data_IF_223431896907
#
_entry.id   IF_223431896907
#
_cell.length_a   1.000
_cell.length_b   1.000
_cell.length_c   1.000
_cell.angle_alpha   90.00
_cell.angle_beta   90.00
_cell.angle_gamma   90.00
#
_symmetry.space_group_name_H-M   'P 1'
#
loop_
_entity.id
_entity.type
_entity.pdbx_description
1 polymer ?
#
# COMPACT_ATOMS: atom_id res chain seq x y z
N UNK A 1 50.40 -19.97 23.33
CA UNK A 1 50.22 -21.27 22.96
C UNK A 1 48.86 -21.18 22.19
N UNK A 2 48.94 -21.39 20.30
CA UNK A 2 49.58 -22.26 19.76
C UNK A 2 48.20 -23.89 20.02
N UNK A 3 47.47 -23.77 19.08
CA UNK A 3 47.44 -24.23 17.53
C UNK A 3 46.12 -24.45 16.94
N UNK A 4 45.57 -24.14 16.17
CA UNK A 4 45.45 -25.02 14.86
C UNK A 4 44.33 -26.01 14.97
N UNK A 5 43.74 -26.10 14.07
CA UNK A 5 43.12 -26.66 12.28
C UNK A 5 41.48 -26.32 11.42
N UNK A 6 41.31 -25.26 10.75
CA UNK A 6 41.29 -25.53 9.32
C UNK A 6 40.58 -26.80 8.84
N UNK A 7 39.59 -26.41 7.82
CA UNK A 7 39.14 -27.11 6.81
C UNK A 7 38.15 -29.05 6.83
N UNK A 8 36.90 -28.42 6.12
CA UNK A 8 37.05 -29.48 4.53
C UNK A 8 35.40 -29.20 4.73
N UNK A 9 35.02 -28.38 3.46
CA UNK A 9 35.09 -28.79 2.31
C UNK A 9 34.64 -29.50 1.64
N UNK A 10 33.54 -30.44 1.08
CA UNK A 10 33.27 -30.86 -0.66
C UNK A 10 32.29 -31.77 -0.10
N UNK A 11 31.16 -31.66 -0.71
CA UNK A 11 30.32 -32.36 -1.72
C UNK A 11 30.04 -33.97 -1.65
N UNK A 12 28.79 -33.48 -2.51
CA UNK A 12 28.47 -35.21 -3.46
C UNK A 12 26.99 -35.37 -2.86
N UNK A 13 26.19 -35.02 -3.90
CA UNK A 13 25.57 -35.71 -4.78
C UNK A 13 25.22 -36.88 -5.30
N UNK A 14 24.05 -36.88 -5.95
CA UNK A 14 23.61 -37.82 -6.60
C UNK A 14 23.23 -39.34 -6.31
N UNK A 15 21.95 -39.77 -6.68
CA UNK A 15 22.18 -41.39 -7.45
C UNK A 15 20.59 -41.90 -6.41
N UNK A 16 19.18 -41.61 -7.23
CA UNK A 16 18.89 -42.90 -7.79
C UNK A 16 18.17 -44.18 -7.41
N UNK A 17 16.91 -44.31 -7.45
CA UNK A 17 16.19 -45.26 -8.51
C UNK A 17 15.16 -45.73 -8.01
N UNK A 18 13.80 -45.32 -9.23
CA UNK A 18 13.09 -46.18 -10.05
C UNK A 18 12.68 -47.89 -9.05
N UNK A 19 11.90 -48.32 -9.48
CA UNK A 19 10.50 -49.45 -9.91
C UNK A 19 9.53 -49.65 -8.41
N UNK A 20 8.29 -49.74 -9.22
CA UNK A 20 7.78 -50.17 -10.12
C UNK A 20 6.45 -50.19 -10.41
N UNK A 21 5.91 -50.24 -11.31
CA UNK A 21 4.18 -50.54 -12.15
C UNK A 21 4.25 -51.86 -11.64
N UNK A 22 2.89 -52.78 -12.23
CA UNK A 22 1.82 -52.56 -12.70
C UNK A 22 0.47 -53.30 -12.05
N UNK A 23 -0.67 -53.08 -13.27
CA UNK A 23 -1.74 -53.96 -13.65
C UNK A 23 -3.12 -53.32 -13.10
N UNK A 24 -3.95 -52.66 -13.80
CA UNK A 24 -4.77 -53.68 -14.75
C UNK A 24 -6.02 -53.75 -14.96
N UNK A 25 -5.85 -52.87 -16.25
CA UNK A 25 -7.91 -53.78 -16.78
C UNK A 25 -9.01 -52.95 -16.22
N UNK A 26 -9.31 -52.86 -17.86
CA UNK A 26 -11.12 -52.86 -18.44
C UNK A 26 -12.04 -51.59 -18.17
N UNK A 27 -12.73 -51.41 -19.06
CA UNK A 27 -12.97 -51.61 -20.26
C UNK A 27 -13.99 -50.13 -21.01
N UNK A 28 -13.50 -50.11 -22.43
CA UNK A 28 -14.61 -49.78 -23.30
C UNK A 28 -15.53 -48.57 -23.23
N UNK A 29 -16.15 -48.10 -24.30
CA UNK A 29 -16.26 -48.14 -25.77
C UNK A 29 -16.90 -46.75 -26.12
N UNK A 30 -16.46 -46.83 -27.43
CA UNK A 30 -16.76 -46.26 -29.05
C UNK A 30 -17.49 -45.01 -28.96
N UNK A 31 -17.68 -44.23 -30.05
CA UNK A 31 -17.88 -44.33 -31.29
C UNK A 31 -17.13 -43.06 -32.13
N UNK A 32 -16.60 -42.99 -33.00
CA UNK A 32 -16.88 -41.90 -34.33
C UNK A 32 -16.83 -40.33 -34.28
N UNK A 33 -15.13 -39.90 -34.61
CA UNK A 33 -14.95 -39.85 -36.29
C UNK A 33 -15.68 -38.92 -37.27
N UNK A 34 -15.25 -38.08 -37.45
CA UNK A 34 -14.93 -37.27 -38.92
C UNK A 34 -13.90 -36.12 -38.91
N UNK A 35 -12.83 -36.97 -39.44
CA UNK A 35 -11.55 -36.27 -40.31
C UNK A 35 -12.52 -34.73 -41.58
N UNK A 36 -11.68 -34.06 -42.00
CA UNK A 36 -10.70 -33.23 -43.13
C UNK A 36 -9.78 -32.31 -42.95
N UNK A 37 -8.77 -33.36 -43.80
CA UNK A 37 -7.92 -32.27 -44.12
C UNK A 37 -8.06 -31.18 -45.45
N UNK A 38 -7.48 -30.08 -45.31
CA UNK A 38 -7.01 -29.75 -47.00
C UNK A 38 -5.48 -28.90 -46.25
N UNK A 39 -4.20 -29.20 -46.81
CA UNK A 39 -3.35 -28.46 -47.20
C UNK A 39 -3.37 -28.48 -48.72
N UNK A 40 -3.15 -27.84 -49.57
CA UNK A 40 -1.85 -27.31 -50.45
C UNK A 40 -1.07 -26.12 -50.11
N UNK A 41 0.06 -25.44 -50.33
CA UNK A 41 1.24 -25.82 -51.55
C UNK A 41 2.20 -24.89 -50.94
N UNK A 42 3.05 -25.30 -51.57
CA UNK A 42 4.57 -24.88 -51.35
C UNK A 42 4.69 -23.92 -52.98
N UNK A 43 5.64 -22.71 -52.90
CA UNK A 43 6.36 -22.63 -54.18
C UNK A 43 8.11 -21.86 -53.52
N UNK A 44 9.18 -22.64 -54.10
CA UNK A 44 9.98 -22.75 -54.01
C UNK A 44 10.58 -21.28 -54.94
N UNK A 45 11.31 -20.49 -54.18
CA UNK A 45 12.62 -19.84 -55.58
C UNK A 45 14.13 -19.60 -54.57
N UNK A 46 14.69 -20.84 -55.07
CA UNK A 46 16.04 -20.11 -54.94
C UNK A 46 16.75 -18.71 -55.66
N UNK A 47 17.79 -18.12 -55.10
CA UNK A 47 18.98 -17.82 -55.76
C UNK A 47 19.97 -17.52 -54.80
N UNK A 48 20.80 -18.26 -54.90
CA UNK A 48 22.74 -18.72 -54.36
C UNK A 48 23.44 -17.15 -54.96
N UNK A 49 24.38 -16.85 -54.08
CA UNK A 49 25.83 -16.80 -54.49
C UNK A 49 26.24 -16.62 -53.16
N UNK A 50 27.44 -17.34 -53.59
CA UNK A 50 28.54 -17.23 -52.35
C UNK A 50 29.66 -15.79 -52.43
N UNK A 51 30.41 -15.68 -52.14
CA UNK A 51 32.11 -15.28 -51.82
C UNK A 51 32.34 -14.93 -50.51
N UNK A 52 33.23 -16.06 -49.81
CA UNK A 52 34.64 -15.99 -49.86
C UNK A 52 35.71 -15.47 -48.96
N UNK A 53 35.97 -15.65 -48.18
CA UNK A 53 37.06 -15.46 -47.01
C UNK A 53 38.25 -14.98 -47.12
N UNK A 54 38.62 -13.67 -46.62
CA UNK A 54 40.32 -13.47 -46.89
C UNK A 54 40.93 -12.95 -45.04
N UNK A 55 41.33 -13.54 -44.41
CA UNK A 55 42.57 -13.22 -43.34
C UNK A 55 43.54 -12.30 -44.23
N UNK A 56 44.02 -11.40 -43.17
CA UNK A 56 45.12 -11.02 -42.35
C UNK A 56 45.26 -10.30 -41.86
N UNK A 57 46.10 -10.81 -40.97
CA UNK A 57 46.74 -9.86 -39.47
C UNK A 57 47.73 -8.62 -40.04
N UNK A 58 47.60 -6.98 -39.22
CA UNK A 58 48.63 -7.02 -38.46
C UNK A 58 49.37 -5.47 -38.10
N UNK A 59 49.65 -5.27 -37.03
CA UNK A 59 50.37 -4.25 -36.61
C UNK A 59 49.49 -2.87 -36.39
N UNK A 60 49.19 -2.30 -35.15
CA UNK A 60 49.68 -0.68 -34.76
C UNK A 60 49.75 0.91 -35.10
N UNK A 61 49.25 1.41 -34.69
CA UNK A 61 50.09 2.69 -34.09
C UNK A 61 49.26 3.81 -33.79
N UNK A 62 48.98 3.95 -32.98
CA UNK A 62 48.39 5.59 -31.91
C UNK A 62 48.75 6.69 -32.63
N UNK A 63 47.74 6.94 -32.71
CA UNK A 63 47.87 8.62 -32.89
C UNK A 63 46.57 9.30 -32.32
N UNK A 64 46.86 10.31 -31.19
CA UNK A 64 46.05 11.16 -30.73
C UNK A 64 45.81 12.31 -31.38
N UNK A 65 43.89 12.67 -31.59
CA UNK A 65 43.71 13.52 -32.23
C UNK A 65 42.84 14.40 -30.99
N UNK A 66 43.50 15.73 -30.59
CA UNK A 66 43.26 16.84 -29.69
C UNK A 66 42.27 17.48 -30.73
N UNK A 67 41.03 17.48 -30.19
CA UNK A 67 39.42 18.69 -30.57
C UNK A 67 39.29 19.71 -29.84
N UNK A 68 40.05 21.21 -30.64
CA UNK A 68 39.69 21.85 -29.82
C UNK A 68 38.30 22.63 -30.38
N UNK A 69 37.23 22.87 -29.03
CA UNK A 69 36.42 23.27 -29.51
C UNK A 69 36.62 24.83 -28.96
N UNK A 70 36.20 25.60 -29.72
CA UNK A 70 36.26 27.01 -29.46
C UNK A 70 35.02 27.44 -29.34
N UNK A 71 34.94 28.07 -28.10
CA UNK A 71 33.32 28.70 -27.52
C UNK A 71 33.52 30.05 -27.77
N UNK A 72 32.26 30.32 -28.77
CA UNK A 72 31.75 31.79 -28.40
C UNK A 72 30.90 32.20 -27.89
N UNK A 73 31.88 33.00 -26.94
CA UNK A 73 30.45 33.74 -26.06
C UNK A 73 29.49 34.60 -26.06
N UNK A 74 28.45 34.11 -26.15
CA UNK A 74 27.20 35.63 -25.67
C UNK A 74 26.93 35.54 -24.30
N UNK A 75 27.29 36.81 -23.70
CA UNK A 75 26.54 37.62 -22.34
C UNK A 75 25.43 37.02 -21.93
N UNK A 76 24.97 36.30 -21.51
CA UNK A 76 24.09 37.19 -20.08
C UNK A 76 24.13 36.36 -18.75
N UNK A 77 24.72 37.41 -17.42
CA UNK A 77 25.27 36.99 -15.95
C UNK A 77 23.63 36.18 -15.44
N UNK A 78 23.72 35.14 -14.94
CA UNK A 78 23.50 34.90 -13.49
C UNK A 78 24.24 33.66 -12.87
N UNK A 79 24.53 34.06 -11.65
CA UNK A 79 25.54 33.13 -10.97
C UNK A 79 25.07 31.98 -10.61
N UNK A 80 25.58 30.38 -10.50
CA UNK A 80 25.04 29.54 -9.87
C UNK A 80 26.79 28.99 -9.04
N UNK A 81 26.57 28.86 -7.55
CA UNK A 81 28.03 28.02 -7.21
C UNK A 81 27.43 26.71 -7.33
N UNK A 82 28.49 26.10 -7.53
CA UNK A 82 28.85 24.60 -7.48
C UNK A 82 29.65 24.21 -6.03
N UNK A 83 28.78 23.19 -5.48
CA UNK A 83 29.91 22.38 -4.83
C UNK A 83 30.21 21.21 -4.94
N UNK A 84 31.51 20.43 -5.15
CA UNK A 84 31.82 19.84 -4.99
C UNK A 84 31.31 18.58 -4.06
N UNK A 85 30.45 17.06 -4.47
CA UNK A 85 29.95 16.15 -3.54
C UNK A 85 32.10 15.34 -3.67
N UNK A 86 32.61 15.46 -2.85
CA UNK A 86 33.35 14.03 -2.45
C UNK A 86 33.13 13.07 -1.55
N UNK A 87 32.86 11.83 -2.39
CA UNK A 87 32.92 10.90 -1.66
C UNK A 87 33.86 9.99 -0.90
N UNK A 88 33.96 9.80 0.34
CA UNK A 88 35.08 8.68 0.46
C UNK A 88 34.70 7.65 1.48
N UNK A 89 34.67 6.59 1.44
CA UNK A 89 34.58 5.22 2.05
C UNK A 89 35.86 5.72 3.22
N UNK A 90 35.47 4.85 4.55
CA UNK A 90 36.05 4.20 5.07
C UNK A 90 34.86 3.61 6.36
N UNK A 91 35.22 2.34 6.09
CA UNK A 91 34.97 1.44 7.73
C UNK A 91 35.52 1.86 8.89
N UNK A 92 34.91 1.16 9.87
CA UNK A 92 35.56 0.63 11.35
C UNK A 92 34.76 1.34 12.57
N UNK A 93 34.68 0.78 13.18
CA UNK A 93 34.31 0.14 14.78
C UNK A 93 33.79 0.85 15.74
N UNK A 94 32.75 0.77 16.16
CA UNK A 94 32.81 0.80 18.14
C UNK A 94 33.52 1.23 19.01
N UNK A 95 32.63 1.73 19.55
CA UNK A 95 32.56 2.10 21.33
C UNK A 95 32.85 3.38 21.90
N UNK A 96 31.74 3.64 22.65
CA UNK A 96 31.88 4.62 24.27
C UNK A 96 31.44 5.83 24.24
N UNK A 97 30.61 6.62 24.73
CA UNK A 97 30.87 7.24 25.95
C UNK A 97 30.56 8.47 26.26
N UNK A 98 29.53 9.23 26.31
CA UNK A 98 29.91 10.44 27.16
C UNK A 98 30.05 12.23 26.22
N UNK A 99 28.47 12.42 26.51
CA UNK A 99 28.46 13.86 26.82
C UNK A 99 29.45 15.16 26.42
N UNK A 100 28.52 16.06 25.35
CA UNK A 100 28.90 17.32 25.56
C UNK A 100 27.62 18.51 24.96
N UNK A 101 27.04 18.86 25.43
CA UNK A 101 26.36 19.76 24.66
C UNK A 101 26.74 21.47 24.25
N UNK A 102 27.01 21.59 23.15
CA UNK A 102 27.27 22.71 22.98
C UNK A 102 26.13 23.94 22.06
N UNK A 103 26.06 24.71 22.76
CA UNK A 103 24.58 25.67 22.54
C UNK A 103 25.73 26.49 21.79
N UNK A 104 24.67 26.57 20.37
CA UNK A 104 25.33 27.60 19.80
C UNK A 104 23.93 29.00 19.76
N UNK A 105 24.05 29.85 20.69
CA UNK A 105 23.56 31.26 20.61
C UNK A 105 24.07 32.38 19.27
N UNK A 106 22.45 32.57 18.87
CA UNK A 106 22.65 33.67 17.81
C UNK A 106 21.58 34.41 18.64
N UNK A 107 22.27 35.73 18.45
CA UNK A 107 21.75 36.30 19.04
C UNK A 107 21.28 37.45 18.28
N UNK A 108 19.83 37.62 18.12
CA UNK A 108 18.99 38.60 17.28
C UNK A 108 18.46 39.40 18.39
N UNK A 109 18.47 41.31 17.99
CA UNK A 109 17.82 42.06 18.68
C UNK A 109 16.71 41.79 18.83
N UNK A 110 15.86 42.14 20.36
CA UNK A 110 14.69 41.97 20.40
C UNK A 110 14.28 43.59 20.16
N UNK A 111 12.83 43.71 19.09
CA UNK A 111 12.36 44.99 19.49
C UNK A 111 11.25 44.46 20.65
N UNK A 112 10.94 44.82 21.64
CA UNK A 112 9.60 44.84 22.64
C UNK A 112 8.40 45.62 21.87
N UNK A 113 7.55 44.19 21.80
CA UNK A 113 5.87 45.18 21.85
C UNK A 113 5.76 43.78 22.64
N UNK A 114 4.82 44.06 23.48
CA UNK A 114 4.01 43.48 24.80
C UNK A 114 2.61 43.24 24.22
N UNK A 115 2.48 42.29 24.23
CA UNK A 115 1.51 41.38 23.86
C UNK A 115 0.92 40.08 24.88
N UNK A 116 0.38 39.95 26.26
CA UNK A 116 -0.02 38.63 26.84
C UNK A 116 -1.21 38.33 25.85
N UNK A 117 -0.75 36.94 26.12
CA UNK A 117 -1.85 36.01 25.99
C UNK A 117 -1.74 35.02 25.18
N UNK A 118 -1.35 33.88 25.21
CA UNK A 118 -1.84 32.26 24.57
C UNK A 118 -0.57 31.38 25.19
N UNK A 119 -1.06 31.33 26.44
CA UNK A 119 -0.51 29.44 27.34
C UNK A 119 -0.94 28.89 26.52
N UNK A 120 -0.39 28.19 25.03
CA UNK A 120 -1.18 26.51 24.34
C UNK A 120 -0.99 25.56 25.73
N UNK A 121 -2.20 25.58 26.08
CA UNK A 121 -2.44 24.26 26.77
C UNK A 121 -2.37 23.31 25.46
N UNK A 122 -0.93 22.80 26.14
CA UNK A 122 -0.38 21.22 26.12
C UNK A 122 -2.06 20.18 26.59
N UNK A 123 -2.76 20.10 25.88
CA UNK A 123 -3.72 18.84 26.56
C UNK A 123 -3.35 17.60 26.45
N UNK A 124 -2.03 17.27 27.53
CA UNK A 124 -2.08 15.87 27.73
C UNK A 124 -2.93 15.27 27.51
N UNK A 125 -3.15 14.23 26.44
CA UNK A 125 -4.02 13.24 26.22
C UNK A 125 -4.18 12.37 27.23
N UNK A 126 -5.57 11.41 27.82
CA UNK A 126 -5.53 11.22 28.80
C UNK A 126 -4.43 9.62 28.13
N UNK A 127 -4.09 9.03 29.29
CA UNK A 127 -3.46 7.93 29.20
C UNK A 127 -4.57 6.58 29.12
N UNK A 128 -4.35 5.82 27.76
CA UNK A 128 -5.65 4.84 27.53
C UNK A 128 -6.27 3.79 28.37
N UNK A 129 -7.63 3.53 28.86
CA UNK A 129 -8.28 3.17 29.62
C UNK A 129 -8.31 1.82 29.57
N UNK A 130 -8.52 0.87 30.20
CA UNK A 130 -8.82 -0.66 30.12
C UNK A 130 -10.60 -0.57 29.95
N UNK A 131 -11.06 -1.11 28.94
CA UNK A 131 -12.44 -0.74 28.65
C UNK A 131 -13.05 -1.83 30.04
N UNK A 132 -13.80 -0.94 30.87
CA UNK A 132 -14.45 -1.80 32.22
C UNK A 132 -15.86 -2.08 32.14
N UNK A 133 -16.76 -1.07 31.09
CA UNK A 133 -18.14 -1.39 31.19
C UNK A 133 -18.60 -0.96 29.85
N UNK A 134 -18.87 -2.21 29.23
CA UNK A 134 -19.52 -2.06 27.39
C UNK A 134 -20.20 -0.84 27.50
N UNK A 135 -22.00 -1.35 28.34
CA UNK A 135 -22.99 -0.72 28.87
C UNK A 135 -22.91 0.95 28.12
N UNK A 136 -21.89 1.26 28.68
CA UNK A 136 -21.37 2.60 29.00
C UNK A 136 -20.80 3.51 27.41
N UNK A 137 -20.55 2.62 27.13
CA UNK A 137 -19.60 3.03 25.65
C UNK A 137 -20.87 2.89 24.50
N UNK A 138 -21.09 2.05 24.60
CA UNK A 138 -22.31 1.54 23.71
C UNK A 138 -23.42 2.78 24.01
N UNK A 139 -23.82 2.89 25.08
CA UNK A 139 -25.25 3.66 25.19
C UNK A 139 -24.44 5.32 24.73
N UNK A 140 -23.49 5.35 24.72
CA UNK A 140 -22.99 7.19 24.68
C UNK A 140 -22.51 7.15 22.88
N UNK A 141 -22.31 6.14 21.71
CA UNK A 141 -22.30 6.85 20.89
C UNK A 141 -23.88 6.16 20.07
N UNK A 142 -24.13 6.32 18.43
CA UNK A 142 -24.99 5.66 17.57
C UNK A 142 -24.82 4.84 16.58
N UNK A 143 -23.34 5.27 16.50
CA UNK A 143 -22.34 4.52 15.18
C UNK A 143 -20.74 3.91 15.49
N UNK A 144 -21.23 2.46 14.70
CA UNK A 144 -19.43 1.79 15.25
C UNK A 144 -19.17 1.62 13.97
N UNK A 145 -17.66 2.07 13.61
CA UNK A 145 -16.88 2.02 12.54
C UNK A 145 -15.93 0.85 12.91
N UNK A 146 -16.16 -0.64 12.63
CA UNK A 146 -15.02 -1.43 12.40
C UNK A 146 -13.75 -1.62 11.38
N UNK A 147 -12.60 -1.85 12.06
CA UNK A 147 -11.70 -2.23 11.19
C UNK A 147 -12.22 -3.85 10.79
N UNK A 148 -11.52 -4.47 10.23
CA UNK A 148 -11.84 -6.01 9.29
C UNK A 148 -11.01 -7.18 9.95
N UNK A 149 -9.19 -6.78 9.13
CA UNK A 149 -8.50 -7.19 9.62
C UNK A 149 -8.15 -7.68 11.40
N UNK A 150 -7.70 -8.09 11.68
CA UNK A 150 -7.58 -8.02 13.39
C UNK A 150 -8.71 -7.72 14.17
N UNK A 151 -10.03 -7.19 13.58
CA UNK A 151 -11.16 -6.86 14.61
C UNK A 151 -12.29 -8.05 14.12
N UNK A 152 -12.98 -7.91 12.98
CA UNK A 152 -13.41 -9.07 13.07
C UNK A 152 -13.08 -10.62 12.42
N UNK A 153 -12.00 -10.56 11.55
CA UNK A 153 -11.04 -11.83 11.96
C UNK A 153 -9.76 -11.88 11.18
N UNK A 154 -8.94 -12.69 11.67
CA UNK A 154 -7.67 -13.03 10.71
C UNK A 154 -7.47 -14.08 9.94
N UNK A 155 -6.84 -13.54 8.65
CA UNK A 155 -7.02 -14.55 7.93
C UNK A 155 -8.43 -14.65 7.22
N UNK A 156 -8.58 -15.81 6.94
CA UNK A 156 -10.33 -16.33 6.65
C UNK A 156 -11.00 -16.94 8.05
N UNK A 157 -10.45 -16.74 9.23
CA UNK A 157 -11.12 -17.17 10.71
C UNK A 157 -11.73 -16.39 11.21
N UNK A 158 -13.05 -15.63 11.32
CA UNK A 158 -13.80 -14.99 12.51
C UNK A 158 -13.19 -14.84 14.03
N UNK A 159 -12.63 -13.89 14.20
CA UNK A 159 -12.38 -13.80 15.94
C UNK A 159 -13.77 -14.11 16.84
N UNK A 160 -13.72 -15.09 17.36
CA UNK A 160 -14.37 -15.43 18.77
C UNK A 160 -15.05 -14.65 19.21
N UNK A 161 -16.87 -14.75 19.13
CA UNK A 161 -17.58 -13.84 19.86
C UNK A 161 -17.98 -12.93 18.91
N UNK A 162 -17.48 -12.64 17.55
CA UNK A 162 -17.66 -11.21 16.79
C UNK A 162 -19.46 -11.56 16.12
N UNK A 163 -20.01 -12.35 15.61
CA UNK A 163 -21.24 -12.56 15.22
C UNK A 163 -22.43 -12.05 16.69
N UNK A 164 -22.09 -12.86 17.53
CA UNK A 164 -23.16 -12.61 18.28
C UNK A 164 -22.72 -10.92 18.88
N UNK A 165 -21.48 -10.42 18.69
CA UNK A 165 -21.61 -9.09 19.55
C UNK A 165 -21.94 -8.12 18.06
N UNK A 166 -21.91 -8.47 16.64
CA UNK A 166 -22.43 -7.31 15.89
C UNK A 166 -24.30 -7.64 16.36
N UNK A 167 -24.93 -8.85 16.31
CA UNK A 167 -26.42 -9.30 16.55
C UNK A 167 -26.64 -8.10 17.59
N UNK A 168 -25.89 -8.79 18.68
CA UNK A 168 -26.09 -7.53 20.04
C UNK A 168 -26.05 -6.06 19.90
N UNK A 169 -25.30 -4.84 18.93
CA UNK A 169 -25.08 -3.74 18.86
C UNK A 169 -26.22 -3.78 17.79
N UNK A 170 -26.31 -4.58 17.16
CA UNK A 170 -28.02 -4.32 16.05
C UNK A 170 -28.75 -4.55 17.47
N UNK A 171 -29.25 -5.46 17.80
CA UNK A 171 -30.49 -5.07 18.47
C UNK A 171 -30.69 -4.46 19.30
N UNK A 172 -29.18 -3.37 19.83
CA UNK A 172 -29.70 -1.94 20.80
C UNK A 172 -29.45 -0.67 19.63
N UNK A 173 -29.83 -0.96 18.53
CA UNK A 173 -30.11 -0.06 17.34
C UNK A 173 -29.02 0.48 16.85
N UNK A 174 -27.57 -0.17 17.22
CA UNK A 174 -26.59 0.85 16.47
C UNK A 174 -26.13 0.46 14.80
N UNK A 175 -26.05 1.59 14.31
CA UNK A 175 -25.28 1.83 12.87
C UNK A 175 -24.15 0.57 13.07
N UNK A 176 -23.68 0.02 12.33
CA UNK A 176 -22.44 -0.97 11.57
C UNK A 176 -22.02 -0.25 10.47
N UNK A 177 -20.56 -0.53 10.95
CA UNK A 177 -19.69 0.10 9.81
C UNK A 177 -18.62 -0.45 9.53
N UNK A 178 -18.03 -0.90 8.16
CA UNK A 178 -16.96 -1.78 8.20
C UNK A 178 -15.54 -0.88 7.45
N UNK A 179 -14.93 -0.51 7.87
CA UNK A 179 -13.81 0.54 7.18
C UNK A 179 -12.59 -0.23 7.02
N UNK A 180 -12.00 -0.67 5.84
CA UNK A 180 -10.75 -1.19 5.32
C UNK A 180 -9.57 -0.23 4.72
N UNK A 181 -8.45 -1.16 4.96
CA UNK A 181 -7.51 0.09 3.97
C UNK A 181 -6.98 -1.03 3.01
N UNK A 182 -7.48 -1.72 2.96
CA UNK A 182 -7.40 -3.04 2.19
C UNK A 182 -7.87 -2.84 0.58
N UNK A 183 -7.11 -2.32 0.03
CA UNK A 183 -7.91 -1.88 -1.64
C UNK A 183 -8.07 -3.08 -2.84
N UNK A 184 -7.44 -4.50 -2.52
CA UNK A 184 -7.69 -5.42 -3.52
C UNK A 184 -9.17 -5.83 -3.46
N UNK A 185 -9.99 -5.48 -3.04
CA UNK A 185 -11.42 -6.17 -3.35
C UNK A 185 -12.45 -4.85 -3.19
N UNK A 186 -13.34 -5.10 -3.96
CA UNK A 186 -14.45 -4.34 -4.16
C UNK A 186 -15.59 -4.44 -3.16
N UNK A 187 -16.53 -3.06 -2.42
CA UNK A 187 -17.12 -3.57 -1.55
C UNK A 187 -18.16 -4.91 -1.34
N UNK A 188 -18.70 -5.37 -2.76
CA UNK A 188 -19.41 -6.23 -3.51
C UNK A 188 -18.25 -7.70 -3.26
N UNK A 189 -16.80 -7.43 -3.54
CA UNK A 189 -16.31 -8.99 -2.65
C UNK A 189 -15.92 -9.20 -1.50
N UNK A 190 -16.25 -7.88 -0.58
CA UNK A 190 -16.21 -7.87 0.68
C UNK A 190 -17.11 -8.52 0.99
N UNK A 191 -18.59 -8.17 0.44
CA UNK A 191 -19.57 -8.48 0.98
C UNK A 191 -19.69 -10.35 0.60
N UNK A 192 -19.30 -10.60 0.03
CA UNK A 192 -18.86 -12.01 -0.55
C UNK A 192 -18.28 -12.56 0.83
N UNK A 193 -16.91 -12.38 0.78
CA UNK A 193 -16.18 -12.57 2.37
C UNK A 193 -17.26 -12.65 3.71
N UNK A 194 -18.01 -11.53 3.70
CA UNK A 194 -18.89 -11.68 4.99
C UNK A 194 -19.82 -12.57 5.11
N UNK A 195 -20.38 -13.00 4.09
CA UNK A 195 -21.26 -14.08 3.62
C UNK A 195 -20.93 -15.17 3.91
N UNK A 196 -20.07 -15.39 3.72
CA UNK A 196 -18.71 -16.67 3.48
C UNK A 196 -18.60 -17.06 4.81
N UNK A 197 -18.32 -16.14 5.68
CA UNK A 197 -18.09 -15.98 7.12
C UNK A 197 -19.32 -16.05 8.03
N UNK A 198 -20.19 -16.11 7.31
CA UNK A 198 -21.62 -16.10 8.13
C UNK A 198 -22.19 -15.19 8.91
N UNK A 199 -22.20 -14.15 8.20
CA UNK A 199 -22.09 -12.81 8.92
C UNK A 199 -23.10 -11.68 7.86
N UNK A 200 -23.94 -11.10 8.35
CA UNK A 200 -24.80 -10.39 7.55
C UNK A 200 -24.24 -8.93 7.54
N UNK A 201 -24.26 -8.54 6.30
CA UNK A 201 -23.22 -7.28 6.24
C UNK A 201 -23.92 -6.97 4.99
N UNK A 202 -24.22 -5.63 4.57
CA UNK A 202 -24.98 -4.82 3.27
C UNK A 202 -23.72 -4.03 2.85
N UNK A 203 -23.70 -4.40 1.47
CA UNK A 203 -22.49 -3.40 1.39
C UNK A 203 -22.59 -1.83 1.29
N UNK A 204 -23.69 -1.46 1.22
CA UNK A 204 -23.58 0.00 1.90
C UNK A 204 -22.97 0.49 3.36
N UNK A 205 -22.87 -1.18 4.16
CA UNK A 205 -22.16 -0.82 5.06
C UNK A 205 -20.42 -0.63 5.23
N UNK A 206 -20.16 -1.16 4.08
CA UNK A 206 -18.87 -1.64 3.31
C UNK A 206 -17.81 -0.49 3.20
N UNK A 207 -16.66 -0.04 3.43
CA UNK A 207 -16.18 1.24 3.02
C UNK A 207 -14.86 0.62 3.02
N UNK A 208 -14.47 0.30 2.16
CA UNK A 208 -12.91 -0.26 1.31
C UNK A 208 -11.99 0.76 0.57
N UNK A 209 -10.53 1.07 0.95
CA UNK A 209 -10.31 2.22 0.43
C UNK A 209 -10.04 1.88 -1.18
N UNK A 210 -10.33 0.98 -1.28
CA UNK A 210 -10.67 1.05 -3.11
C UNK A 210 -12.33 1.78 -3.53
N UNK A 211 -13.12 1.67 -2.80
CA UNK A 211 -14.24 2.59 -2.79
C UNK A 211 -13.74 3.94 -2.67
N UNK A 212 -12.94 4.58 -1.35
CA UNK A 212 -12.67 5.51 -1.21
C UNK A 212 -11.97 6.48 -2.25
N UNK A 213 -11.45 5.48 -2.80
CA UNK A 213 -10.70 6.17 -4.33
C UNK A 213 -11.64 6.73 -5.03
N UNK A 214 -12.68 6.30 -5.46
CA UNK A 214 -13.70 6.40 -6.40
C UNK A 214 -14.84 7.27 -6.36
N UNK A 215 -15.10 7.19 -4.69
CA UNK A 215 -15.48 8.29 -3.99
C UNK A 215 -15.04 9.29 -3.57
N UNK A 216 -13.81 9.84 -3.40
CA UNK A 216 -13.24 11.17 -3.55
C UNK A 216 -12.81 11.93 -5.22
N UNK A 217 -12.69 11.13 -5.93
CA UNK A 217 -13.05 11.06 -7.60
C UNK A 217 -14.24 11.76 -7.91
N UNK A 218 -15.79 10.81 -7.01
CA UNK A 218 -16.87 11.53 -7.52
C UNK A 218 -17.17 13.25 -6.27
N UNK A 219 -16.31 13.21 -5.35
CA UNK A 219 -16.75 14.15 -4.80
C UNK A 219 -16.16 15.41 -5.31
N UNK A 220 -15.09 15.48 -6.21
CA UNK A 220 -14.19 16.81 -6.45
C UNK A 220 -14.84 16.80 -7.88
N UNK A 221 -15.86 16.06 -8.54
CA UNK A 221 -16.28 15.96 -9.56
C UNK A 221 -15.59 15.92 -10.99
N UNK A 222 -14.96 14.79 -10.56
CA UNK A 222 -13.59 14.24 -11.54
C UNK A 222 -14.30 14.39 -13.13
N UNK A 223 -13.75 14.74 -14.08
CA UNK A 223 -14.09 14.48 -15.58
C UNK A 223 -14.14 13.36 -16.05
N UNK A 224 -15.44 12.99 -16.60
CA UNK A 224 -16.21 11.17 -16.66
C UNK A 224 -15.05 11.06 -18.16
N UNK A 225 -14.52 12.36 -18.83
CA UNK A 225 -13.69 12.43 -20.11
C UNK A 225 -12.35 11.58 -19.97
N UNK A 226 -11.89 12.06 -18.85
CA UNK A 226 -10.58 11.66 -18.48
C UNK A 226 -10.45 10.32 -17.72
N UNK A 227 -9.53 9.68 -17.90
CA UNK A 227 -9.29 7.86 -17.13
C UNK A 227 -8.61 8.40 -16.31
N UNK A 228 -8.62 7.01 -15.18
CA UNK A 228 -7.91 6.59 -13.97
C UNK A 228 -6.81 5.57 -14.47
N UNK A 229 -5.62 6.03 -14.62
CA UNK A 229 -4.43 5.12 -14.43
C UNK A 229 -4.39 4.24 -12.77
N UNK A 230 -4.19 2.86 -13.18
CA UNK A 230 -4.31 2.29 -11.67
C UNK A 230 -2.66 1.21 -11.69
N UNK A 231 -2.19 1.70 -10.83
CA UNK A 231 -1.35 0.30 -9.93
C UNK A 231 -2.01 0.29 -8.94
N UNK A 232 -2.94 -1.29 -8.89
CA UNK A 232 -3.26 -1.89 -8.03
C UNK A 232 -4.10 -2.77 -8.45
N UNK A 233 -4.94 -3.53 -7.83
CA UNK A 233 -5.94 -4.89 -8.29
C UNK A 233 -7.17 -4.62 -8.31
N UNK A 234 -8.05 -5.59 -8.77
CA UNK A 234 -9.40 -5.84 -9.23
C UNK A 234 -10.27 -4.56 -8.27
N UNK A 235 -10.11 -4.72 -6.82
CA UNK A 235 -10.96 -4.33 -6.55
C UNK A 235 -11.30 -2.34 -6.76
N UNK A 236 -9.92 -1.89 -7.13
CA UNK A 236 -9.61 -0.19 -7.95
C UNK A 236 -10.66 -0.44 -8.74
N UNK A 237 -10.82 -1.12 -9.64
CA UNK A 237 -10.40 -0.83 -10.73
C UNK A 237 -12.64 -1.67 -11.28
N UNK A 238 -13.07 -2.20 -10.36
CA UNK A 238 -14.32 -2.62 -9.70
C UNK A 238 -15.33 -1.16 -9.35
N UNK A 239 -14.00 -0.53 -8.41
CA UNK A 239 -15.18 0.71 -7.75
C UNK A 239 -15.04 1.73 -8.50
N UNK A 240 -13.95 1.67 -9.92
CA UNK A 240 -14.02 3.44 -10.72
C UNK A 240 -15.15 2.57 -11.61
N UNK A 241 -15.17 1.40 -11.64
CA UNK A 241 -16.49 1.01 -12.94
C UNK A 241 -18.03 1.21 -12.67
N UNK A 242 -18.19 1.19 -11.22
CA UNK A 242 -19.61 1.58 -10.78
C UNK A 242 -19.56 2.55 -10.58
N UNK A 243 -18.78 3.48 -10.41
CA UNK A 243 -18.58 5.20 -10.06
C UNK A 243 -18.85 5.85 -11.97
N UNK A 244 -18.76 4.75 -12.83
CA UNK A 244 -18.38 5.47 -13.81
C UNK A 244 -17.31 5.85 -14.72
N UNK A 245 -16.03 5.53 -13.88
CA UNK A 245 -14.70 6.17 -14.39
C UNK A 245 -14.13 5.16 -15.66
N UNK A 246 -13.85 5.89 -16.36
CA UNK A 246 -12.81 4.92 -17.11
C UNK A 246 -11.35 4.61 -16.79
N UNK A 247 -11.28 3.56 -17.12
CA UNK A 247 -9.56 3.31 -15.99
C UNK A 247 -8.68 2.84 -17.20
N UNK A 248 -7.34 2.38 -17.00
CA UNK A 248 -5.95 2.06 -17.53
C UNK A 248 -5.40 1.31 -16.25
N UNK A 249 -4.67 0.53 -16.55
CA UNK A 249 -3.53 -0.26 -15.80
C UNK A 249 -4.49 -1.56 -15.15
N UNK A 250 -3.84 -1.62 -13.56
CA UNK A 250 -4.10 -2.53 -13.10
C UNK A 250 -3.26 -4.11 -13.21
N UNK A 251 -4.02 -5.36 -13.01
CA UNK A 251 -3.32 -6.18 -13.16
C UNK A 251 -2.92 -6.61 -14.27
N UNK A 252 -3.69 -6.03 -15.76
CA UNK A 252 -3.23 -6.44 -17.06
C UNK A 252 -1.77 -6.21 -17.46
N UNK A 253 -1.16 -4.92 -16.44
CA UNK A 253 -0.22 -4.50 -17.05
C UNK A 253 1.20 -5.04 -15.93
N UNK A 254 0.76 -5.85 -14.93
CA UNK A 254 1.37 -7.40 -14.55
C UNK A 254 2.69 -7.69 -14.97
N UNK A 255 2.35 -8.17 -16.05
CA UNK A 255 3.42 -8.93 -17.24
C UNK A 255 3.96 -7.52 -18.44
N UNK A 256 3.83 -6.48 -17.92
CA UNK A 256 4.81 -5.73 -19.00
C UNK A 256 5.68 -5.53 -19.17
N UNK A 257 7.03 -5.57 -19.73
CA UNK A 257 8.08 -5.18 -19.74
C UNK A 257 8.89 -3.87 -20.41
N UNK A 258 9.68 -3.51 -20.30
CA UNK A 258 10.12 -2.30 -20.87
C UNK A 258 11.37 -2.67 -21.98
N UNK A 259 11.68 -2.66 -22.83
CA UNK A 259 12.61 -2.91 -23.62
C UNK A 259 13.64 -1.81 -24.26
N UNK A 260 14.39 -1.26 -23.05
CA UNK A 260 15.13 0.07 -23.50
C UNK A 260 15.95 -0.27 -25.05
N UNK A 261 15.89 0.74 -25.61
CA UNK A 261 16.37 0.39 -26.82
C UNK A 261 16.70 2.46 -26.84
N UNK A 262 17.97 2.17 -27.53
CA UNK A 262 18.88 3.70 -27.94
C UNK A 262 17.68 4.50 -28.47
N UNK A 263 17.15 5.60 -27.80
CA UNK A 263 16.22 6.86 -28.37
C UNK A 263 14.60 6.14 -28.33
N UNK A 264 14.48 5.38 -27.51
CA UNK A 264 12.95 4.52 -27.13
C UNK A 264 12.61 5.41 -26.07
N UNK A 265 11.60 6.00 -26.37
CA UNK A 265 10.17 7.07 -25.84
C UNK A 265 9.05 6.06 -25.10
N UNK A 266 9.17 5.78 -24.40
CA UNK A 266 7.57 5.74 -23.60
C UNK A 266 6.29 6.36 -24.15
N UNK A 267 5.72 6.15 -24.72
CA UNK A 267 4.12 7.19 -24.92
C UNK A 267 3.64 6.10 -23.77
N UNK A 268 2.39 7.34 -23.11
CA UNK A 268 1.47 7.15 -21.97
C UNK A 268 0.23 7.95 -22.41
N UNK A 269 -0.82 7.86 -22.26
CA UNK A 269 -2.00 8.29 -22.48
C UNK A 269 -2.08 9.86 -22.00
N UNK A 270 -2.28 11.39 -23.01
CA UNK A 270 -2.80 12.24 -22.30
C UNK A 270 -4.11 12.59 -21.69
N UNK A 271 -4.52 11.78 -21.76
CA UNK A 271 -6.03 11.78 -21.17
C UNK A 271 -6.17 11.37 -19.76
N UNK A 272 -5.39 10.69 -19.23
CA UNK A 272 -4.96 10.65 -17.93
C UNK A 272 -4.93 11.69 -16.99
N UNK A 273 -5.94 11.94 -16.16
CA UNK A 273 -6.32 12.61 -15.26
C UNK A 273 -6.19 12.44 -14.01
N UNK A 274 -6.08 10.99 -13.51
CA UNK A 274 -5.36 10.57 -11.99
C UNK A 274 -4.78 9.63 -12.06
N UNK A 275 -4.14 9.24 -11.10
CA UNK A 275 -3.03 8.21 -11.31
C UNK A 275 -3.19 7.54 -9.28
N UNK A 276 -4.45 6.52 -9.57
CA UNK A 276 -4.77 5.97 -8.12
C UNK A 276 -3.63 4.67 -8.04
N UNK A 277 -2.75 5.27 -6.39
CA UNK A 277 -2.19 3.78 -6.25
C UNK A 277 -2.50 3.37 -5.07
N UNK A 278 -2.31 1.93 -5.18
CA UNK A 278 -2.68 0.61 -4.39
C UNK A 278 -1.95 -0.23 -4.28
N UNK A 279 -2.49 -1.25 -3.19
CA UNK A 279 -1.65 -2.43 -3.16
C UNK A 279 -1.70 -3.17 -4.38
N UNK A 280 -0.43 -4.03 -4.62
CA UNK A 280 -0.25 -4.36 -5.91
C UNK A 280 0.75 -5.64 -5.94
N UNK A 281 0.67 -6.79 -5.87
CA UNK A 281 1.31 -7.87 -6.04
C UNK A 281 2.10 -8.32 -7.39
N UNK A 282 1.32 -7.66 -8.76
CA UNK A 282 2.34 -7.55 -9.80
C UNK A 282 2.78 -6.54 -9.91
N UNK A 283 3.49 -5.44 -9.07
CA UNK A 283 3.93 -3.96 -9.26
C UNK A 283 5.15 -4.65 -10.17
N UNK A 284 5.48 -3.83 -10.82
CA UNK A 284 6.98 -3.90 -12.08
C UNK A 284 7.35 -2.41 -12.58
N UNK A 285 8.31 -2.21 -13.17
CA UNK A 285 8.93 -1.32 -13.47
C UNK A 285 7.79 -0.11 -14.37
N UNK A 286 7.00 -1.48 -15.36
CA UNK A 286 6.33 -0.50 -16.32
C UNK A 286 5.53 0.08 -16.02
N UNK A 287 4.20 -0.23 -14.34
CA UNK A 287 3.75 0.52 -14.05
C UNK A 287 4.47 1.83 -13.15
N UNK A 288 5.39 1.47 -12.53
CA UNK A 288 6.66 2.63 -12.24
C UNK A 288 6.26 3.78 -13.06
N UNK A 289 7.11 3.68 -14.40
CA UNK A 289 7.54 4.80 -14.96
C UNK A 289 6.33 5.02 -15.96
N UNK A 290 5.00 4.35 -16.24
CA UNK A 290 3.63 4.90 -17.04
C UNK A 290 2.97 5.46 -15.88
N UNK A 291 2.98 5.74 -14.44
CA UNK A 291 2.29 5.99 -13.82
C UNK A 291 3.60 7.67 -13.68
N UNK A 292 4.28 7.53 -13.44
CA UNK A 292 5.33 9.08 -13.45
C UNK A 292 5.09 9.74 -14.53
N UNK A 293 5.33 8.98 -15.65
CA UNK A 293 5.05 10.33 -16.95
C UNK A 293 3.53 10.87 -16.89
N UNK A 294 2.22 10.28 -16.48
CA UNK A 294 1.15 10.92 -16.03
C UNK A 294 0.88 11.70 -15.21
N UNK A 295 1.81 11.56 -14.26
CA UNK A 295 1.87 12.93 -12.71
C UNK A 295 2.35 13.85 -13.44
N UNK A 296 3.36 13.41 -13.86
CA UNK A 296 4.53 14.64 -14.41
C UNK A 296 3.77 15.02 -15.73
N UNK A 297 3.98 15.09 -16.68
CA UNK A 297 3.50 15.23 -17.67
C UNK A 297 2.27 15.59 -18.40
N UNK A 298 0.94 14.87 -17.47
CA UNK A 298 -0.17 15.24 -18.00
C UNK A 298 -0.74 16.71 -16.54
N UNK A 299 -1.10 17.31 -17.57
CA UNK A 299 -1.36 19.07 -16.46
C UNK A 299 -2.43 18.58 -15.99
N UNK A 300 -2.17 18.61 -14.53
CA UNK A 300 -3.25 18.51 -13.15
C UNK A 300 -3.94 16.97 -12.90
N UNK A 301 -2.87 16.48 -13.24
CA UNK A 301 -2.86 14.88 -13.51
C UNK A 301 -2.93 14.51 -11.30
N UNK A 302 -4.04 13.98 -11.35
CA UNK A 302 -3.73 13.84 -9.73
C UNK A 302 -3.21 12.48 -9.40
N UNK A 303 -2.46 12.42 -8.19
CA UNK A 303 -1.98 11.69 -7.20
C UNK A 303 -2.30 10.99 -5.76
N UNK A 304 -3.15 10.12 -6.23
CA UNK A 304 -3.90 9.36 -5.20
C UNK A 304 -3.73 8.53 -4.51
N UNK A 305 -3.71 7.77 -3.29
CA UNK A 305 -3.23 6.91 -2.86
C UNK A 305 -4.71 5.95 -1.90
N UNK A 306 -4.61 4.82 -2.08
CA UNK A 306 -5.80 4.00 -1.34
C UNK A 306 -5.12 4.47 0.21
N UNK A 307 -4.03 3.70 0.26
CA UNK A 307 -3.04 3.76 1.98
C UNK A 307 -1.77 4.08 1.43
N UNK A 308 -1.24 3.94 2.90
CA UNK A 308 0.47 4.32 2.84
C UNK A 308 0.49 3.06 3.75
N UNK A 309 -0.02 2.25 4.20
CA UNK A 309 0.60 0.93 5.33
C UNK A 309 1.88 0.35 4.74
N UNK A 310 2.69 0.51 5.43
CA UNK A 310 4.51 0.04 5.41
C UNK A 310 4.14 -1.71 4.95
N UNK A 311 3.60 -2.05 6.09
CA UNK A 311 3.57 -3.61 6.37
C UNK A 311 1.93 -4.25 5.56
N UNK A 312 2.00 -5.44 5.25
CA UNK A 312 0.28 -6.34 5.50
C UNK A 312 0.70 -7.65 5.45
N UNK A 313 -0.75 -8.09 5.99
CA UNK A 313 -0.67 -9.65 6.39
C UNK A 313 -1.31 -10.49 5.38
N UNK A 314 -0.50 -11.35 4.26
CA UNK A 314 -0.73 -11.71 3.18
C UNK A 314 -1.13 -13.48 4.14
N UNK A 315 0.07 -13.67 4.71
CA UNK A 315 0.06 -14.85 5.41
C UNK A 315 0.54 -14.97 7.18
N UNK A 316 -0.26 -15.75 8.04
CA UNK A 316 0.21 -15.61 9.05
C UNK A 316 1.50 -15.98 9.30
N UNK A 317 2.78 -16.43 8.60
CA UNK A 317 4.07 -16.64 8.66
C UNK A 317 4.99 -15.43 8.99
N UNK A 318 4.93 -14.21 7.95
CA UNK A 318 5.62 -12.59 8.06
C UNK A 318 4.55 -11.70 7.86
N UNK A 319 5.55 -10.54 7.97
CA UNK A 319 4.91 -9.39 7.35
C UNK A 319 5.67 -9.48 5.74
N UNK A 320 4.36 -8.91 5.08
CA UNK A 320 4.68 -8.18 3.67
C UNK A 320 4.49 -6.88 3.43
N UNK A 321 5.36 -6.41 2.55
CA UNK A 321 4.80 -5.39 2.18
C UNK A 321 3.67 -4.76 1.64
N UNK A 322 3.79 -3.43 1.87
CA UNK A 322 2.23 -3.39 2.19
C UNK A 322 2.07 -1.99 0.82
N UNK A 323 0.53 -1.04 0.83
CA UNK A 323 0.65 -0.65 -0.04
C UNK A 323 1.26 0.77 -0.19
N UNK A 324 1.80 0.94 1.00
CA UNK A 324 3.06 2.10 0.99
C UNK A 324 4.17 2.13 0.28
N UNK A 325 4.43 1.02 0.25
CA UNK A 325 5.98 0.34 -0.61
C UNK A 325 5.42 0.88 -2.23
N UNK A 326 4.67 0.83 -2.39
CA UNK A 326 4.13 1.39 -4.31
C UNK A 326 3.97 2.72 -3.63
N UNK A 327 3.30 3.20 -3.34
CA UNK A 327 3.34 4.73 -3.32
C UNK A 327 4.69 5.37 -3.32
N UNK A 328 5.09 4.99 -2.16
CA UNK A 328 6.65 5.41 -1.84
C UNK A 328 7.63 5.23 -3.09
N UNK A 329 7.64 4.50 -4.14
CA UNK A 329 8.13 4.38 -5.67
C UNK A 329 7.45 5.06 -6.40
N UNK A 330 6.30 5.69 -6.29
CA UNK A 330 5.42 6.68 -7.23
C UNK A 330 5.98 8.00 -6.92
N UNK A 331 5.47 8.39 -5.62
CA UNK A 331 6.58 9.46 -4.78
C UNK A 331 8.38 9.58 -4.79
N UNK A 332 8.41 9.00 -4.91
CA UNK A 332 10.33 8.85 -5.24
C UNK A 332 10.78 9.49 -6.49
N UNK A 333 9.99 8.43 -7.53
CA UNK A 333 10.12 8.78 -8.89
C UNK A 333 9.37 9.79 -9.45
N UNK A 334 8.21 10.68 -8.93
CA UNK A 334 7.45 12.11 -9.29
C UNK A 334 7.88 13.35 -8.42
N UNK A 335 8.73 12.98 -7.19
CA UNK A 335 8.47 13.47 -6.18
C UNK A 335 7.55 14.57 -5.57
N UNK A 336 7.14 13.90 -5.73
CA UNK A 336 5.31 14.44 -5.35
C UNK A 336 4.33 13.56 -4.46
N UNK A 337 3.42 14.22 -2.98
CA UNK A 337 3.09 13.34 -2.47
C UNK A 337 2.00 13.21 -2.67
N UNK A 338 1.29 11.82 -2.35
CA UNK A 338 -0.41 11.56 -2.85
C UNK A 338 -1.40 12.34 -1.81
N UNK A 339 -2.48 12.85 -2.63
CA UNK A 339 -3.51 12.56 -1.55
C UNK A 339 -3.86 11.39 -0.74
N UNK A 340 -4.11 11.05 0.38
CA UNK A 340 -4.66 9.48 0.58
C UNK A 340 -5.59 9.81 1.21
N UNK A 341 -6.60 8.77 0.60
CA UNK A 341 -8.03 8.51 0.90
C UNK A 341 -8.42 7.96 2.26
N UNK A 342 -7.73 6.63 2.41
CA UNK A 342 -7.60 5.37 3.13
C UNK A 342 -6.80 6.37 4.93
N UNK A 343 -7.19 5.28 5.99
CA UNK A 343 -6.62 5.81 6.73
C UNK A 343 -5.70 6.13 7.13
N UNK A 344 -4.93 6.99 8.17
CA UNK A 344 -5.46 7.54 8.75
C UNK A 344 -6.04 9.21 8.40
N UNK A 345 -6.76 8.52 7.29
CA UNK A 345 -7.08 10.36 6.29
C UNK A 345 -8.45 10.46 6.57
N UNK A 346 -9.12 11.47 7.19
CA UNK A 346 -10.38 11.77 7.70
C UNK A 346 -11.22 12.01 6.62
N UNK A 347 -11.21 11.56 4.62
CA UNK A 347 -11.78 11.61 4.04
C UNK A 347 -12.97 10.87 4.14
N UNK A 348 -12.49 9.63 4.53
CA UNK A 348 -13.93 7.94 4.41
C UNK A 348 -14.94 8.63 5.92
N UNK A 349 -14.11 9.17 6.75
CA UNK A 349 -14.60 9.83 8.14
C UNK A 349 -15.77 10.65 7.78
N UNK A 350 -15.32 12.05 7.20
CA UNK A 350 -15.85 13.36 6.58
C UNK A 350 -17.11 12.53 5.66
N UNK A 351 -17.12 11.73 4.47
CA UNK A 351 -17.91 10.81 4.12
C UNK A 351 -18.84 10.16 4.88
N UNK A 352 -18.67 9.56 5.45
CA UNK A 352 -19.58 8.70 6.52
C UNK A 352 -20.79 9.07 7.18
N UNK A 353 -19.89 10.28 7.80
CA UNK A 353 -20.11 11.46 8.91
C UNK A 353 -21.47 11.77 7.65
N UNK A 354 -21.34 12.79 6.75
CA UNK A 354 -22.15 13.32 5.78
C UNK A 354 -22.97 12.48 5.28
N UNK A 355 -22.96 10.69 4.86
CA UNK A 355 -23.93 10.16 4.21
C UNK A 355 -24.64 9.68 4.79
N UNK A 356 -24.38 9.46 6.11
CA UNK A 356 -25.18 9.40 7.33
C UNK A 356 -26.20 10.21 8.06
N UNK A 357 -25.54 11.75 7.91
CA UNK A 357 -26.13 12.70 8.65
C UNK A 357 -25.91 12.42 10.54
N UNK A 358 -24.83 11.83 10.70
CA UNK A 358 -23.96 11.45 11.91
C UNK A 358 -23.08 12.68 12.41
N UNK A 359 -23.08 12.39 13.77
CA UNK A 359 -22.16 13.74 14.51
C UNK A 359 -21.23 12.57 14.69
N UNK A 360 -19.94 13.07 14.35
CA UNK A 360 -18.55 12.32 14.60
C UNK A 360 -17.93 11.99 15.94
N UNK A 361 -18.93 13.16 17.12
CA UNK A 361 -18.86 12.21 18.54
C UNK A 361 -20.03 11.68 18.87
N UNK A 362 -20.72 11.27 17.97
CA UNK A 362 -21.15 10.14 18.31
C UNK A 362 -21.02 8.54 17.53
N UNK A 363 -19.89 8.50 17.20
CA UNK A 363 -19.15 7.21 16.24
C UNK A 363 -17.69 7.09 17.78
N UNK A 364 -17.50 5.66 17.27
CA UNK A 364 -16.64 5.07 18.27
C UNK A 364 -16.36 4.12 16.78
N UNK A 365 -14.76 4.66 16.82
CA UNK A 365 -14.21 3.89 16.01
C UNK A 365 -13.20 2.42 17.10
N UNK A 366 -13.60 1.12 15.79
CA UNK A 366 -12.69 0.15 16.71
C UNK A 366 -12.10 -0.36 15.97
N UNK A 367 -10.74 -0.27 16.47
CA UNK A 367 -9.38 -0.85 15.21
C UNK A 367 -8.41 -1.59 16.62
N UNK A 368 -7.19 -2.02 15.51
CA UNK A 368 -6.57 -3.02 16.18
C UNK A 368 -4.75 -2.67 15.57
N UNK A 369 -5.05 -0.98 15.11
CA UNK A 369 -3.63 -0.32 14.41
C UNK A 369 -3.63 1.14 15.28
N UNK A 370 -3.07 1.39 16.15
CA UNK A 370 -2.99 3.37 16.49
C UNK A 370 -2.58 3.93 15.41
N UNK A 371 -1.15 3.35 14.50
CA UNK A 371 -1.19 4.49 13.33
C UNK A 371 -2.25 4.64 12.17
N UNK A 372 -3.50 4.15 12.29
CA UNK A 372 -4.41 3.93 11.33
C UNK A 372 -5.52 4.19 12.07
N UNK A 373 -6.19 3.25 12.54
CA UNK A 373 -7.70 2.60 12.77
C UNK A 373 -7.64 3.87 14.24
N UNK A 374 -6.88 4.30 15.61
CA UNK A 374 -7.06 4.75 16.65
C UNK A 374 -6.94 6.04 15.78
N UNK A 375 -5.83 6.66 14.80
CA UNK A 375 -5.60 7.92 14.40
C UNK A 375 -6.31 8.45 13.75
N UNK A 376 -7.32 7.61 13.00
CA UNK A 376 -8.29 8.22 12.33
C UNK A 376 -9.48 8.52 12.86
N UNK A 377 -9.72 7.40 13.72
CA UNK A 377 -10.94 7.67 14.60
C UNK A 377 -10.57 9.09 14.99
N UNK A 378 -9.73 9.84 15.91
CA UNK A 378 -8.87 10.88 16.37
C UNK A 378 -8.91 12.04 15.78
N UNK A 379 -8.16 11.90 14.58
CA UNK A 379 -8.16 12.86 13.46
C UNK A 379 -9.71 13.25 13.28
N UNK A 380 -10.61 12.17 13.28
CA UNK A 380 -11.84 12.48 13.27
C UNK A 380 -13.16 13.07 14.13
N UNK A 381 -12.89 13.10 15.16
CA UNK A 381 -13.25 13.77 16.45
C UNK A 381 -14.00 12.88 16.94
N UNK A 382 -14.11 10.78 16.90
CA UNK A 382 -14.66 10.13 17.21
C UNK A 382 -13.99 9.47 18.38
N UNK A 383 -14.63 8.72 19.22
CA UNK A 383 -14.47 8.24 20.64
C UNK A 383 -13.54 6.90 19.73
N UNK A 384 -12.85 6.37 20.50
CA UNK A 384 -11.71 5.09 19.83
C UNK A 384 -11.38 4.44 20.55
N UNK A 385 -11.85 2.98 20.80
CA UNK A 385 -11.41 1.52 21.36
C UNK A 385 -10.64 0.86 20.60
N UNK A 386 -9.27 0.93 21.22
CA UNK A 386 -7.93 -0.17 20.49
C UNK A 386 -8.90 -1.78 20.99
N UNK A 387 -8.59 -2.68 20.07
CA UNK A 387 -8.89 -3.67 20.67
C UNK A 387 -7.55 -4.55 20.38
N UNK A 388 -6.74 -5.75 21.31
CA UNK A 388 -5.77 -6.18 21.21
C UNK A 388 -5.41 -7.23 20.72
N UNK A 389 -6.87 -7.93 19.56
CA UNK A 389 -6.81 -9.31 19.00
C UNK A 389 -6.34 -8.98 18.06
N UNK A 390 -5.51 -8.01 16.87
CA UNK A 390 -4.76 -7.63 15.85
C UNK A 390 -3.27 -7.79 16.03
N UNK A 391 -2.83 -6.13 15.59
CA UNK A 391 -1.32 -6.03 15.14
C UNK A 391 -1.09 -5.26 16.77
N UNK A 392 -1.29 -4.73 17.17
CA UNK A 392 -0.91 -3.95 18.25
C UNK A 392 -0.92 -4.62 19.63
N UNK A 393 -0.25 -5.11 20.42
CA UNK A 393 -0.31 -5.61 21.61
C UNK A 393 -0.06 -4.72 22.95
N UNK A 394 -0.65 -4.94 24.01
CA UNK A 394 -0.49 -4.31 25.55
C UNK A 394 1.10 -3.41 25.60
N UNK A 395 2.04 -4.25 25.53
CA UNK A 395 3.37 -3.42 25.52
C UNK A 395 3.79 -2.41 24.75
N UNK A 396 3.19 -2.70 23.11
CA UNK A 396 3.25 -1.69 22.32
C UNK A 396 2.41 -0.46 22.48
N UNK A 397 1.22 -0.40 23.11
CA UNK A 397 0.55 0.81 23.65
C UNK A 397 0.96 1.44 24.47
N UNK A 398 1.25 0.37 25.49
CA UNK A 398 2.10 1.31 27.30
C UNK A 398 3.72 1.90 26.88
N UNK A 399 4.38 1.67 25.55
CA UNK A 399 5.33 1.73 25.23
C UNK A 399 5.37 3.14 25.65
N UNK A 400 6.49 4.34 26.00
CA UNK A 400 7.02 5.13 26.04
C UNK A 400 6.91 5.92 24.85
N UNK A 401 7.13 5.58 24.22
CA UNK A 401 7.72 5.86 22.55
C UNK A 401 6.11 5.86 21.88
N UNK A 402 4.75 5.54 22.17
CA UNK A 402 3.68 5.58 21.43
C UNK A 402 3.17 7.05 21.88
N UNK A 403 2.61 7.84 21.08
CA UNK A 403 2.12 9.07 21.36
C UNK A 403 0.51 8.83 20.98
N UNK A 404 -0.26 7.86 20.51
CA UNK A 404 -1.14 7.51 20.32
C UNK A 404 -2.31 6.91 21.14
N UNK A 405 -2.67 7.06 21.87
CA UNK A 405 -3.67 6.46 23.13
C UNK A 405 -5.14 6.60 22.67
N UNK A 406 -5.78 5.79 22.59
CA UNK A 406 -7.06 5.48 22.43
C UNK A 406 -7.76 5.87 23.73
N UNK A 407 -8.97 6.14 23.88
CA UNK A 407 -9.84 6.52 24.91
C UNK A 407 -10.38 5.12 25.83
N UNK A 408 -10.08 3.73 25.18
CA UNK A 408 -9.98 2.58 25.60
C UNK A 408 -9.75 1.80 24.66
N UNK A 409 -9.52 0.50 25.84
CA UNK A 409 -8.92 -1.01 24.89
C UNK A 409 -9.42 -2.03 25.90
N UNK A 410 -9.19 -2.88 24.76
CA UNK A 410 -9.74 -4.40 25.86
C UNK A 410 -9.21 -5.76 24.51
N UNK A 411 -9.45 -6.76 25.15
CA UNK A 411 -8.90 -7.69 24.26
C UNK A 411 -9.25 -8.10 22.57
N UNK A 412 -10.46 -8.19 22.95
CA UNK A 412 -11.21 -8.85 21.39
C UNK A 412 -13.13 -7.74 21.52
N UNK A 413 -13.45 -7.74 20.51
CA UNK A 413 -14.85 -6.81 20.67
C UNK A 413 -16.02 -8.00 21.08
N UNK A 414 -15.71 -8.40 21.32
CA UNK A 414 -16.63 -9.93 22.09
C UNK A 414 -16.78 -9.62 23.54
N UNK A 415 -16.15 -9.31 23.99
CA UNK A 415 -15.60 -8.60 25.77
C UNK A 415 -16.61 -7.39 26.00
N UNK A 416 -17.41 -6.91 24.55
CA UNK A 416 -19.03 -6.23 25.23
C UNK A 416 -20.20 -7.10 25.27
N UNK A 417 -19.89 -8.59 25.25
CA UNK A 417 -20.66 -9.54 25.77
C UNK A 417 -20.49 -9.68 27.50
N UNK A 418 -19.27 -9.44 27.94
CA UNK A 418 -19.20 -10.15 29.80
C UNK A 418 -18.85 -8.53 29.86
N UNK A 419 -18.24 -7.56 29.34
CA UNK A 419 -17.55 -6.53 30.44
C UNK A 419 -19.34 -5.83 30.32
N UNK A 420 -20.19 -5.93 31.30
CA UNK A 420 -21.94 -5.35 31.89
C UNK A 420 -21.46 -4.31 33.23
N UNK A 421 -22.21 -3.60 32.91
CA UNK A 421 -22.39 -2.98 34.49
C UNK A 421 -22.19 -3.73 35.34
N UNK A 422 -21.73 -3.92 36.79
CA UNK A 422 -22.03 -5.02 37.81
C UNK A 422 -23.54 -4.08 38.02
N UNK A 423 -24.42 -5.05 37.80
CA UNK A 423 -25.32 -5.01 38.96
C UNK A 423 -25.58 -4.73 40.34
N UNK A 424 -26.15 -3.82 40.00
CA UNK A 424 -26.04 -2.80 41.83
C UNK A 424 -27.09 -3.41 42.38
#
# INVERSE_FOLDING_TARGET
>A
MIQNCTNLVHSNLWLMFNRLTPLGLRSSCCTHARTTKIIPQINKIHKTSQFQTRSMLSSTSALAQTVTVTCVRHSHKRCFQSFPLNYRFCDAARNSLLSNSTIFKLKTKANSNRSRNGMGTFTTRAVAQPLKNADELIDSVETFIFDCDGVIWKGDKLIEGVPETLDMLRSKGKRLVFVTNNSTKSRKQYGKKFETLGLNVSEEEIFASSFAAAAYLKSIDFPKDKKVYVIGEDGILKELELAGYQYLGGPEDGGKKIELKPGFLMEHDENVGAVVVGFDRYFNYYKIQYGTLCIRENPGCLFIATNRDAVTHLTDAQEWAGGGSMVGAISGSTQREPLVVGKPSTFMMDYLANKFGISKSQICMVGDRLDTDILFGQNGGCKTLLVLSGVTTLPMLQSPNNSIQPDFYTNKISDFLSLKAAAV
#
